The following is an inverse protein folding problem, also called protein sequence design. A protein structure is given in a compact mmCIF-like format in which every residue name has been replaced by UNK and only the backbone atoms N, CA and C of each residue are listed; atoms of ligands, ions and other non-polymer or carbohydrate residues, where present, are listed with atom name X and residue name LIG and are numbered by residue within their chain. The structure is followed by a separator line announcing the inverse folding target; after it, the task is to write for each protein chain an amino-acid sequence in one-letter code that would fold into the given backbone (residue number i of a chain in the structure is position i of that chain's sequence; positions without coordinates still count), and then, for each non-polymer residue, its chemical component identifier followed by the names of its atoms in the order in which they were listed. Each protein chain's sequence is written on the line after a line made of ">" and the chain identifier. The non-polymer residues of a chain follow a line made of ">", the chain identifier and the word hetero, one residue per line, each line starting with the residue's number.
data_IF_191400071231
#
_entry.id   IF_191400071231
#
_cell.length_a   1.000
_cell.length_b   1.000
_cell.length_c   1.000
_cell.angle_alpha   90.00
_cell.angle_beta   90.00
_cell.angle_gamma   90.00
#
_symmetry.space_group_name_H-M   'P 1'
#
loop_
_entity.id
_entity.type
_entity.pdbx_description
1 polymer ?
#
# COMPACT_ATOMS: atom_id res chain seq x y z
N UNK A 1 25.61 13.92 -47.94
CA UNK A 1 24.17 13.81 -47.29
C UNK A 1 23.47 13.52 -46.38
N UNK A 2 22.78 14.68 -45.74
CA UNK A 2 22.03 14.72 -44.56
C UNK A 2 21.07 13.54 -44.13
N UNK A 3 21.12 12.78 -43.50
CA UNK A 3 19.25 12.39 -43.20
C UNK A 3 18.83 13.05 -42.04
N UNK A 4 17.93 13.53 -41.76
CA UNK A 4 17.03 13.94 -40.64
C UNK A 4 16.28 12.86 -40.11
N UNK A 5 16.35 12.82 -39.08
CA UNK A 5 15.80 11.07 -37.98
C UNK A 5 14.64 11.56 -38.12
N UNK A 6 13.24 10.90 -38.27
CA UNK A 6 11.95 10.81 -38.49
C UNK A 6 11.64 10.27 -36.85
N UNK A 7 11.22 11.52 -36.08
CA UNK A 7 10.28 11.60 -35.21
C UNK A 7 9.38 10.52 -35.10
N UNK A 8 9.28 9.17 -34.46
CA UNK A 8 8.40 7.88 -33.78
C UNK A 8 7.43 8.45 -32.36
N UNK A 9 6.22 8.94 -32.84
CA UNK A 9 5.47 9.02 -31.42
C UNK A 9 4.99 7.60 -31.31
N UNK A 10 5.65 6.92 -30.09
CA UNK A 10 5.25 5.79 -29.52
C UNK A 10 3.71 6.11 -28.67
N UNK A 11 2.59 6.00 -28.70
CA UNK A 11 1.34 5.39 -27.71
C UNK A 11 1.41 4.46 -26.75
N UNK A 12 1.41 5.25 -25.40
CA UNK A 12 1.88 4.29 -24.38
C UNK A 12 0.23 3.55 -24.26
N UNK A 13 0.51 2.25 -24.29
CA UNK A 13 -0.79 1.37 -23.84
C UNK A 13 -1.13 1.26 -22.54
N UNK A 14 -2.84 1.66 -22.69
CA UNK A 14 -3.42 1.85 -21.29
C UNK A 14 -3.39 0.25 -21.20
N UNK A 15 -3.50 0.32 -19.94
CA UNK A 15 -3.10 -1.33 -18.81
C UNK A 15 -4.81 -1.48 -19.23
N UNK A 16 -5.13 -3.16 -19.74
CA UNK A 16 -6.20 -3.50 -19.93
C UNK A 16 -6.60 -4.46 -18.45
N UNK A 17 -7.62 -4.06 -17.59
CA UNK A 17 -8.30 -4.94 -16.92
C UNK A 17 -7.41 -5.97 -15.54
N UNK A 18 -7.12 -5.82 -14.93
CA UNK A 18 -7.13 -6.47 -13.24
C UNK A 18 -8.43 -6.44 -12.65
N UNK A 19 -9.07 -7.83 -12.59
CA UNK A 19 -9.65 -8.28 -11.44
C UNK A 19 -9.51 -7.85 -10.69
N UNK A 20 -10.57 -7.33 -9.62
CA UNK A 20 -10.33 -7.22 -8.45
C UNK A 20 -10.47 -8.50 -7.54
N UNK A 21 -9.02 -8.97 -6.93
CA UNK A 21 -8.98 -10.04 -5.67
C UNK A 21 -10.21 -9.66 -4.65
N UNK A 22 -10.79 -8.92 -4.69
CA UNK A 22 -11.90 -8.72 -3.26
C UNK A 22 -13.06 -8.64 -2.85
N UNK A 23 -13.58 -8.66 -4.33
CA UNK A 23 -15.00 -9.73 -4.51
C UNK A 23 -14.96 -10.51 -3.34
N UNK A 24 -14.47 -11.97 -3.34
CA UNK A 24 -14.47 -12.80 -2.19
C UNK A 24 -14.82 -12.77 -0.94
N UNK A 25 -14.15 -11.92 -0.06
CA UNK A 25 -14.35 -11.89 1.36
C UNK A 25 -15.54 -11.15 1.98
N UNK A 26 -16.00 -10.79 0.93
CA UNK A 26 -17.45 -10.48 1.37
C UNK A 26 -18.51 -11.25 1.23
N UNK A 27 -18.23 -12.37 0.49
CA UNK A 27 -19.43 -13.18 -0.23
C UNK A 27 -18.97 -13.98 0.92
N UNK A 28 -17.70 -14.75 2.11
CA UNK A 28 -17.98 -15.38 3.11
C UNK A 28 -18.62 -14.92 4.30
N UNK A 29 -19.10 -13.62 4.21
CA UNK A 29 -19.88 -13.08 5.44
C UNK A 29 -21.66 -13.53 5.30
N UNK A 30 -21.94 -13.81 3.96
CA UNK A 30 -23.40 -13.76 4.09
C UNK A 30 -23.51 -15.79 4.12
N UNK A 31 -23.05 -16.53 4.10
CA UNK A 31 -23.13 -18.11 3.90
C UNK A 31 -23.77 -18.91 5.29
N UNK A 32 -23.80 -17.95 6.62
CA UNK A 32 -23.42 -18.92 8.02
C UNK A 32 -24.53 -18.63 8.86
N UNK A 33 -25.85 -18.20 8.26
CA UNK A 33 -27.35 -18.24 8.83
C UNK A 33 -28.04 -19.09 8.89
N UNK A 34 -27.86 -20.36 8.94
CA UNK A 34 -29.15 -21.55 9.71
C UNK A 34 -29.34 -21.50 11.04
N UNK A 35 -30.78 -21.02 11.19
CA UNK A 35 -31.89 -21.06 11.67
C UNK A 35 -32.12 -22.41 13.05
N UNK A 36 -31.34 -21.16 13.98
CA UNK A 36 -31.53 -21.54 15.42
C UNK A 36 -32.80 -20.65 15.74
N UNK A 37 -34.55 -21.47 16.57
CA UNK A 37 -35.28 -21.02 16.57
C UNK A 37 -35.03 -19.84 17.96
N UNK A 38 -35.86 -18.56 17.49
CA UNK A 38 -35.56 -17.53 18.68
C UNK A 38 -36.17 -17.96 19.74
N UNK A 39 -35.61 -17.94 20.67
CA UNK A 39 -35.71 -17.40 22.11
C UNK A 39 -35.55 -16.42 21.87
N UNK A 40 -36.87 -15.20 22.58
CA UNK A 40 -36.82 -13.96 23.45
C UNK A 40 -35.91 -13.18 23.78
N UNK A 41 -34.69 -13.26 24.10
CA UNK A 41 -33.82 -12.52 25.45
C UNK A 41 -34.62 -11.71 25.35
N UNK A 42 -34.57 -10.64 26.74
CA UNK A 42 -35.41 -9.86 27.50
C UNK A 42 -34.36 -8.35 26.58
N UNK A 43 -35.25 -7.58 25.84
CA UNK A 43 -34.52 -6.24 25.37
C UNK A 43 -33.32 -6.00 26.34
N UNK A 44 -33.37 -6.14 27.86
CA UNK A 44 -32.05 -5.59 28.23
C UNK A 44 -31.09 -6.71 28.37
N UNK A 45 -30.99 -7.81 27.96
CA UNK A 45 -30.12 -8.53 27.77
C UNK A 45 -28.60 -8.62 26.69
N UNK A 46 -29.61 -8.10 25.46
CA UNK A 46 -29.05 -7.95 24.04
C UNK A 46 -28.31 -6.63 24.42
N UNK A 47 -28.60 -5.73 25.33
CA UNK A 47 -27.88 -4.23 25.43
C UNK A 47 -26.97 -4.43 26.10
N UNK A 48 -27.00 -5.11 27.24
CA UNK A 48 -25.83 -5.74 28.17
C UNK A 48 -24.73 -6.70 27.26
N UNK A 49 -24.80 -7.23 26.62
CA UNK A 49 -24.15 -8.33 25.62
C UNK A 49 -23.40 -7.44 24.75
N UNK A 50 -23.74 -6.19 24.01
CA UNK A 50 -23.15 -5.53 23.36
C UNK A 50 -22.61 -4.40 24.06
N UNK A 51 -23.22 -3.98 25.64
CA UNK A 51 -22.28 -3.30 26.01
C UNK A 51 -20.68 -3.71 26.41
N UNK A 52 -21.29 -5.32 27.04
CA UNK A 52 -20.19 -5.59 27.03
C UNK A 52 -18.66 -6.17 26.08
N UNK A 53 -19.35 -6.75 25.09
CA UNK A 53 -18.47 -6.92 23.69
C UNK A 53 -18.07 -5.35 23.46
N UNK A 54 -18.77 -4.10 23.70
CA UNK A 54 -17.93 -3.01 23.30
C UNK A 54 -16.67 -2.81 24.12
N UNK A 55 -16.32 -3.05 25.25
CA UNK A 55 -15.62 -2.80 26.81
C UNK A 55 -14.24 -4.14 26.58
N UNK A 56 -14.56 -4.92 25.72
CA UNK A 56 -13.57 -5.97 25.90
C UNK A 56 -12.59 -6.06 24.25
N UNK A 57 -13.65 -5.31 24.07
CA UNK A 57 -12.90 -5.29 22.05
C UNK A 57 -11.61 -3.59 22.29
N UNK A 58 -11.69 -3.08 23.48
CA UNK A 58 -10.93 -1.87 23.33
C UNK A 58 -10.05 -2.36 24.50
N UNK A 59 -9.86 -3.02 25.72
CA UNK A 59 -8.54 -3.16 26.17
C UNK A 59 -7.76 -4.56 25.47
N UNK A 60 -8.36 -4.90 24.55
CA UNK A 60 -7.54 -5.65 23.81
C UNK A 60 -6.32 -5.47 22.68
N UNK A 61 -7.56 -4.68 22.19
CA UNK A 61 -6.80 -3.37 21.16
C UNK A 61 -5.35 -2.85 21.38
N UNK A 62 -5.53 -2.15 22.85
CA UNK A 62 -4.89 -1.54 23.35
C UNK A 62 -3.92 -2.05 23.85
N UNK A 63 -3.45 -3.12 24.47
CA UNK A 63 -2.53 -3.85 24.66
C UNK A 63 -1.63 -4.47 23.80
N UNK A 64 -2.18 -4.33 22.60
CA UNK A 64 -1.58 -4.85 21.60
C UNK A 64 -0.80 -3.47 20.39
N UNK A 65 -1.66 -2.38 20.99
CA UNK A 65 -0.82 -1.37 20.16
C UNK A 65 0.11 -0.70 21.64
N UNK A 66 0.01 -0.93 22.67
CA UNK A 66 0.92 -0.04 24.22
C UNK A 66 2.21 -1.14 23.79
N UNK A 67 2.15 -1.96 23.94
CA UNK A 67 3.08 -3.78 24.53
C UNK A 67 4.38 -3.12 23.98
N UNK A 68 4.67 -3.25 22.97
CA UNK A 68 6.47 -3.18 22.40
C UNK A 68 7.02 -1.55 22.02
N UNK A 69 7.60 -1.46 23.14
CA UNK A 69 9.13 -0.53 22.80
C UNK A 69 9.20 -0.29 21.52
N UNK A 70 8.80 0.53 19.87
CA UNK A 70 8.66 0.38 18.80
C UNK A 70 9.83 0.57 18.88
N UNK A 71 11.03 -1.10 18.70
CA UNK A 71 12.26 -0.72 18.44
C UNK A 71 11.95 -0.18 16.77
N UNK A 72 12.63 1.26 16.68
CA UNK A 72 12.57 1.63 15.22
C UNK A 72 13.38 0.58 14.28
N UNK A 73 12.58 0.15 12.97
CA UNK A 73 13.22 -0.70 12.27
C UNK A 73 14.57 -0.62 11.62
N UNK A 74 15.74 -1.31 13.00
CA UNK A 74 16.82 -0.57 12.58
C UNK A 74 17.46 -1.71 12.23
N UNK A 75 18.04 -1.97 11.13
CA UNK A 75 18.98 -3.04 10.47
C UNK A 75 20.05 -2.81 11.31
N UNK A 76 21.01 -3.61 12.16
CA UNK A 76 22.16 -3.43 13.11
C UNK A 76 23.20 -4.58 11.93
N UNK A 77 23.53 -3.48 11.40
CA UNK A 77 24.83 -3.80 10.52
C UNK A 77 25.78 -5.23 11.74
N UNK A 78 25.73 -5.31 12.42
CA UNK A 78 26.59 -6.32 13.06
C UNK A 78 25.57 -7.62 13.43
N UNK A 79 24.18 -7.42 13.37
CA UNK A 79 23.33 -8.86 13.67
C UNK A 79 23.00 -9.01 12.51
N UNK A 80 22.52 -7.92 11.43
CA UNK A 80 21.84 -8.91 9.93
C UNK A 80 20.63 -8.91 10.16
N UNK A 81 19.75 -9.18 9.18
CA UNK A 81 18.40 -9.07 9.26
C UNK A 81 17.74 -10.43 9.86
N UNK A 82 17.16 -10.21 11.17
CA UNK A 82 16.53 -11.02 12.26
C UNK A 82 15.18 -11.31 11.64
N UNK A 83 14.72 -12.29 11.83
CA UNK A 83 13.35 -12.37 11.99
C UNK A 83 12.25 -11.04 11.90
N UNK A 84 12.39 -10.66 13.16
CA UNK A 84 11.76 -9.48 13.62
C UNK A 84 12.26 -8.20 13.11
N UNK A 85 13.31 -8.06 12.25
CA UNK A 85 13.49 -7.04 11.56
C UNK A 85 12.82 -6.67 10.47
N UNK A 86 12.98 -8.20 9.69
CA UNK A 86 12.18 -8.90 8.14
C UNK A 86 10.64 -8.18 8.45
N UNK A 87 9.83 -8.63 9.39
CA UNK A 87 8.48 -8.52 9.99
C UNK A 87 8.18 -6.80 9.92
N UNK A 88 9.22 -6.38 11.40
CA UNK A 88 9.43 -4.80 10.91
C UNK A 88 9.28 -3.90 9.80
N UNK A 89 10.08 -4.46 8.71
CA UNK A 89 10.27 -3.70 7.39
C UNK A 89 9.58 -3.86 6.47
N UNK A 90 8.74 -5.38 6.62
CA UNK A 90 7.51 -5.74 5.86
C UNK A 90 6.49 -4.71 6.07
N UNK A 91 6.24 -4.53 7.60
CA UNK A 91 5.33 -3.67 8.04
C UNK A 91 5.43 -2.30 6.95
N UNK A 92 4.16 -1.81 7.21
CA UNK A 92 4.00 -0.32 7.68
C UNK A 92 2.81 0.18 8.45
N UNK A 93 3.58 1.01 9.35
CA UNK A 93 2.82 1.65 10.77
C UNK A 93 2.80 3.44 10.50
N UNK A 94 1.88 3.98 10.77
CA UNK A 94 1.92 5.36 11.29
C UNK A 94 2.10 5.32 12.29
N UNK A 95 3.18 6.11 13.20
CA UNK A 95 3.34 5.87 14.46
C UNK A 95 3.75 7.75 14.54
N UNK A 96 2.99 8.33 15.77
CA UNK A 96 2.60 9.78 15.36
C UNK A 96 2.48 10.68 14.30
N UNK A 97 2.05 10.08 13.12
CA UNK A 97 1.76 10.93 11.77
C UNK A 97 3.16 10.52 10.82
N UNK A 98 4.22 9.67 11.24
CA UNK A 98 4.95 9.51 10.67
C UNK A 98 4.83 7.80 9.83
N UNK A 99 5.24 7.69 8.87
CA UNK A 99 5.44 5.97 8.55
C UNK A 99 6.51 5.52 8.63
N UNK A 100 6.76 4.31 9.53
CA UNK A 100 7.33 3.69 10.11
C UNK A 100 7.40 2.21 9.01
N UNK A 101 8.30 1.62 8.82
CA UNK A 101 9.57 2.11 8.31
C UNK A 101 9.67 3.33 7.24
N UNK A 102 10.72 3.73 7.12
CA UNK A 102 10.97 4.77 5.79
C UNK A 102 11.48 4.28 4.72
N UNK A 103 10.68 4.83 3.50
CA UNK A 103 11.00 4.33 2.26
C UNK A 103 12.08 3.99 1.80
N UNK A 104 13.47 4.87 2.44
CA UNK A 104 14.43 4.07 2.28
C UNK A 104 14.95 3.18 2.68
N UNK A 105 14.64 2.62 4.08
CA UNK A 105 14.61 1.36 4.53
C UNK A 105 13.81 0.28 4.20
N UNK A 106 12.99 0.78 3.51
CA UNK A 106 11.91 -0.09 2.93
C UNK A 106 12.66 -0.91 1.60
N UNK A 107 12.73 0.04 0.88
CA UNK A 107 13.51 0.22 -0.15
C UNK A 107 15.22 -0.86 -0.35
N UNK A 108 15.30 0.03 0.50
CA UNK A 108 17.05 -0.78 0.62
C UNK A 108 17.09 -2.55 1.62
N UNK A 109 15.63 -2.32 1.98
CA UNK A 109 15.03 -3.74 2.14
C UNK A 109 15.16 -4.93 1.27
N UNK A 110 13.88 -4.23 0.53
CA UNK A 110 13.50 -4.94 -1.09
C UNK A 110 14.73 -5.06 -1.79
N UNK A 111 16.28 -4.15 -1.57
CA UNK A 111 16.86 -4.71 -2.60
C UNK A 111 17.90 -5.82 -2.86
N UNK A 112 17.87 -5.68 -1.26
CA UNK A 112 18.76 -6.78 -0.59
C UNK A 112 18.27 -8.33 -0.21
N UNK A 113 17.38 -7.75 -0.37
CA UNK A 113 16.84 -9.64 -0.36
C UNK A 113 16.00 -9.86 -1.47
N UNK A 114 16.30 -9.55 -2.99
CA UNK A 114 16.03 -9.58 -4.00
C UNK A 114 16.23 -11.12 -4.40
N UNK A 115 17.44 -11.14 -3.62
CA UNK A 115 18.31 -12.67 -4.58
C UNK A 115 17.94 -13.75 -3.11
N UNK A 116 17.17 -13.47 -2.21
CA UNK A 116 16.80 -14.45 -0.97
C UNK A 116 15.91 -15.69 -0.86
N UNK A 117 15.42 -15.82 -1.80
CA UNK A 117 14.12 -17.07 -2.39
C UNK A 117 13.15 -16.12 -1.74
N UNK A 118 12.84 -15.63 -0.44
CA UNK A 118 11.62 -15.24 0.22
C UNK A 118 11.66 -13.78 0.09
N UNK A 119 11.74 -13.59 -1.07
CA UNK A 119 11.31 -12.02 -1.47
C UNK A 119 9.94 -11.34 -1.33
N UNK A 120 9.31 -10.70 -0.36
CA UNK A 120 8.32 -10.49 0.13
C UNK A 120 7.42 -9.76 -1.65
N UNK A 121 6.26 -10.09 -1.99
CA UNK A 121 5.13 -9.72 -2.57
C UNK A 121 5.09 -8.54 -2.75
N UNK A 122 5.28 -7.69 -2.13
CA UNK A 122 4.83 -6.39 -1.85
C UNK A 122 6.23 -5.60 -2.88
N UNK A 123 7.92 -6.46 -2.48
CA UNK A 123 8.67 -5.96 -3.21
C UNK A 123 8.55 -6.65 -4.57
N UNK A 124 8.23 -7.67 -4.61
CA UNK A 124 8.21 -8.21 -6.26
C UNK A 124 7.40 -7.37 -6.80
N UNK A 125 6.27 -7.13 -6.54
CA UNK A 125 4.91 -6.30 -7.43
C UNK A 125 5.56 -4.78 -7.70
N UNK A 126 6.22 -4.10 -6.87
CA UNK A 126 6.85 -2.72 -6.72
C UNK A 126 7.84 -2.81 -7.88
N UNK A 127 8.88 -3.69 -7.69
CA UNK A 127 10.08 -3.58 -8.66
C UNK A 127 10.00 -4.26 -10.15
N UNK A 128 8.92 -5.31 -10.20
CA UNK A 128 8.47 -5.66 -11.46
C UNK A 128 7.76 -4.61 -12.37
N UNK A 129 6.82 -3.57 -11.72
CA UNK A 129 6.36 -2.63 -12.10
C UNK A 129 7.40 -1.68 -12.48
N UNK A 130 8.56 -1.33 -11.81
CA UNK A 130 10.01 -0.41 -11.64
C UNK A 130 10.82 -1.19 -13.01
N UNK A 131 10.64 -2.30 -13.01
CA UNK A 131 11.46 -2.99 -14.39
C UNK A 131 10.77 -2.78 -15.35
N UNK A 132 9.43 -3.17 -15.48
CA UNK A 132 8.63 -2.73 -16.74
C UNK A 132 8.49 -1.24 -16.80
N UNK A 133 9.31 -0.33 -16.60
CA UNK A 133 9.71 1.52 -17.13
C UNK A 133 10.18 1.31 -18.44
N UNK A 134 10.23 2.30 -19.04
CA UNK A 134 11.09 2.87 -20.73
C UNK A 134 12.27 2.59 -19.85
N UNK A 135 13.14 3.12 -19.04
CA UNK A 135 14.02 3.78 -18.06
C UNK A 135 14.74 2.17 -18.13
N UNK A 136 14.07 1.03 -17.62
CA UNK A 136 14.77 -0.11 -16.89
C UNK A 136 15.24 -0.42 -18.08
N UNK A 137 14.49 -0.90 -19.51
CA UNK A 137 14.60 -1.60 -20.84
C UNK A 137 15.79 -0.29 -21.42
N UNK A 138 16.51 0.91 -20.84
CA UNK A 138 16.98 1.42 -21.79
C UNK A 138 18.32 1.10 -21.12
N UNK A 139 18.32 1.28 -19.57
CA UNK A 139 19.62 1.24 -18.93
C UNK A 139 20.57 -0.48 -18.80
N UNK A 140 19.17 -1.16 -18.84
CA UNK A 140 19.37 -2.90 -18.65
C UNK A 140 19.69 -3.38 -19.58
N UNK A 141 19.24 -2.67 -21.33
CA UNK A 141 19.22 -3.29 -22.43
C UNK A 141 18.18 -4.35 -22.61
N UNK A 142 17.83 -4.20 -23.89
CA UNK A 142 16.77 -4.93 -24.55
C UNK A 142 17.75 -6.71 -24.74
N UNK A 143 16.72 -7.53 -24.14
CA UNK A 143 17.26 -8.71 -24.26
C UNK A 143 17.99 -9.42 -22.57
N UNK A 144 18.05 -8.50 -21.36
CA UNK A 144 18.44 -9.36 -20.08
C UNK A 144 17.41 -9.73 -19.15
N UNK A 145 16.17 -10.28 -19.98
CA UNK A 145 15.22 -11.23 -19.64
C UNK A 145 15.18 -12.48 -19.39
N UNK A 146 16.63 -12.77 -18.87
CA UNK A 146 17.02 -13.78 -18.05
C UNK A 146 17.91 -13.56 -16.81
N UNK A 147 18.32 -12.41 -16.75
CA UNK A 147 19.22 -12.15 -15.53
C UNK A 147 17.94 -11.81 -14.48
N UNK A 148 18.63 -12.77 -13.07
CA UNK A 148 17.74 -12.75 -11.56
C UNK A 148 17.48 -11.14 -11.57
N UNK A 149 16.34 -11.02 -11.08
CA UNK A 149 15.58 -9.87 -10.26
C UNK A 149 16.93 -9.03 -9.67
N UNK A 150 17.33 -9.27 -9.03
CA UNK A 150 18.79 -8.81 -7.90
C UNK A 150 19.77 -8.47 -8.91
N UNK A 151 20.38 -8.47 -9.30
CA UNK A 151 21.38 -8.35 -10.62
C UNK A 151 21.04 -6.95 -11.37
N UNK A 152 19.45 -6.64 -11.68
CA UNK A 152 18.87 -6.12 -12.33
C UNK A 152 19.00 -4.43 -11.53
N UNK A 153 18.20 -4.69 -10.29
CA UNK A 153 18.25 -4.22 -9.46
C UNK A 153 19.76 -3.37 -9.34
N UNK A 154 20.67 -3.68 -9.08
CA UNK A 154 22.00 -3.95 -9.47
C UNK A 154 22.57 -2.72 -9.96
N UNK A 155 21.90 -2.54 -11.18
CA UNK A 155 22.07 -1.94 -12.18
C UNK A 155 21.24 -0.52 -12.18
N UNK A 156 20.28 -0.33 -11.63
CA UNK A 156 19.25 0.32 -10.84
C UNK A 156 19.73 1.25 -9.91
N UNK A 157 20.88 1.15 -9.58
CA UNK A 157 21.06 1.72 -8.32
C UNK A 157 21.47 3.48 -8.87
N UNK A 158 20.70 4.14 -8.10
CA UNK A 158 20.96 5.52 -8.51
C UNK A 158 22.15 6.24 -8.41
N UNK A 159 23.55 5.69 -7.82
CA UNK A 159 24.87 5.93 -7.98
C UNK A 159 25.47 6.13 -9.33
N UNK A 160 25.24 4.93 -10.12
CA UNK A 160 25.45 4.73 -11.32
C UNK A 160 24.42 5.46 -12.44
N UNK A 161 23.41 6.36 -12.18
CA UNK A 161 22.23 6.77 -13.06
C UNK A 161 22.45 8.09 -13.53
N UNK A 162 22.50 9.14 -14.83
CA UNK A 162 22.80 10.56 -15.00
C UNK A 162 21.26 11.14 -14.17
N UNK A 163 21.67 12.39 -14.45
CA UNK A 163 21.01 13.05 -13.37
C UNK A 163 19.16 13.18 -14.17
N UNK A 164 19.44 12.99 -15.20
CA UNK A 164 18.05 12.98 -16.19
C UNK A 164 17.45 11.49 -16.16
N UNK A 165 18.42 9.98 -15.76
CA UNK A 165 17.66 9.28 -15.50
C UNK A 165 17.33 8.84 -14.39
N UNK A 166 18.12 9.54 -12.94
CA UNK A 166 17.44 9.83 -11.64
C UNK A 166 15.99 10.34 -11.88
N UNK A 167 15.90 11.32 -12.58
CA UNK A 167 14.64 11.95 -12.50
C UNK A 167 13.23 10.90 -13.47
N UNK A 168 13.44 10.33 -14.38
CA UNK A 168 12.61 9.50 -14.95
C UNK A 168 12.87 8.56 -14.02
N UNK A 169 13.73 7.83 -13.35
CA UNK A 169 13.36 6.78 -12.54
C UNK A 169 12.48 7.02 -11.46
N UNK A 170 12.76 8.24 -10.69
CA UNK A 170 11.84 8.65 -9.53
C UNK A 170 10.39 8.85 -10.04
N UNK A 171 10.24 9.54 -11.09
CA UNK A 171 8.62 9.82 -12.22
C UNK A 171 8.05 7.69 -12.22
N UNK A 172 8.46 7.25 -12.49
CA UNK A 172 8.05 5.74 -12.70
C UNK A 172 8.17 4.64 -11.13
N UNK A 173 9.10 5.60 -10.07
CA UNK A 173 9.07 5.08 -9.18
C UNK A 173 7.74 5.18 -8.23
N UNK A 174 7.31 6.72 -8.60
CA UNK A 174 6.32 7.37 -8.12
C UNK A 174 4.61 6.64 -8.93
N UNK A 175 4.86 6.21 -9.92
CA UNK A 175 4.06 5.60 -10.13
C UNK A 175 3.80 4.08 -10.12
N UNK A 176 4.72 3.47 -10.13
CA UNK A 176 4.77 1.81 -9.56
C UNK A 176 4.56 1.68 -7.51
N UNK A 177 4.38 2.96 -7.02
CA UNK A 177 4.15 3.24 -5.60
C UNK A 177 2.80 2.98 -5.66
N UNK A 178 2.08 4.28 -6.47
CA UNK A 178 0.64 4.14 -6.51
C UNK A 178 -0.04 3.21 -7.03
N UNK A 179 0.35 1.92 -7.60
CA UNK A 179 -0.02 1.02 -8.05
C UNK A 179 -0.09 -0.14 -7.37
N UNK A 180 1.13 -0.25 -6.06
CA UNK A 180 0.84 -1.09 -4.89
C UNK A 180 -0.10 -0.79 -4.30
N UNK A 181 -0.90 0.47 -3.86
CA UNK A 181 -2.35 0.63 -3.03
C UNK A 181 -1.73 0.60 -2.02
N UNK A 182 -1.04 0.95 -1.07
CA UNK A 182 -0.43 0.54 0.04
C UNK A 182 -0.42 2.09 0.71
N UNK A 183 -1.51 2.42 1.51
CA UNK A 183 -1.37 3.52 1.81
C UNK A 183 -0.36 4.43 3.01
N UNK A 184 -0.14 3.64 3.84
CA UNK A 184 0.87 3.83 4.17
C UNK A 184 2.28 4.30 3.95
N UNK A 185 2.67 3.27 2.93
CA UNK A 185 4.08 3.22 2.20
C UNK A 185 4.17 4.13 1.04
N UNK A 186 2.66 4.74 0.45
CA UNK A 186 2.65 5.36 -0.46
C UNK A 186 2.84 6.96 -0.04
N UNK A 187 2.30 7.17 1.53
CA UNK A 187 2.57 8.05 2.12
C UNK A 187 4.31 8.20 2.64
N UNK A 188 4.89 7.09 2.93
CA UNK A 188 6.57 7.14 3.03
C UNK A 188 7.37 7.53 2.42
N UNK A 189 6.83 6.76 0.69
CA UNK A 189 7.36 7.36 -0.41
C UNK A 189 7.57 9.04 -0.80
N UNK A 190 5.90 9.52 -0.60
CA UNK A 190 5.96 10.58 -0.51
C UNK A 190 6.87 11.76 0.41
N UNK A 191 6.88 11.88 1.55
CA UNK A 191 8.01 11.91 2.33
C UNK A 191 9.35 12.06 1.69
N UNK A 192 9.39 10.86 1.31
CA UNK A 192 11.11 10.43 0.60
C UNK A 192 10.79 11.40 -1.10
N UNK A 193 9.83 11.26 -1.81
CA UNK A 193 10.27 12.09 -2.95
C UNK A 193 10.63 13.50 -2.86
N UNK A 194 9.61 14.02 -1.85
CA UNK A 194 9.37 15.89 -1.61
C UNK A 194 11.14 15.93 -0.83
N UNK A 195 11.67 15.20 -0.07
CA UNK A 195 13.15 14.91 0.68
C UNK A 195 13.72 15.00 -0.89
N UNK A 196 13.66 14.02 -1.77
CA UNK A 196 15.00 14.37 -2.96
C UNK A 196 14.35 15.17 -4.19
N UNK A 197 13.48 15.51 -4.44
CA UNK A 197 12.97 16.98 -5.41
C UNK A 197 13.82 17.84 -4.91
N UNK A 198 13.74 18.19 -3.67
CA UNK A 198 14.07 19.38 -2.58
C UNK A 198 15.32 19.59 -2.61
N UNK A 199 16.41 18.68 -2.75
CA UNK A 199 17.88 18.50 -2.62
C UNK A 199 18.16 18.29 -4.11
N UNK A 200 17.38 18.44 -5.16
CA UNK A 200 18.17 18.53 -6.40
C UNK A 200 18.59 19.99 -7.11
N UNK A 201 19.66 20.19 -7.56
CA UNK A 201 20.10 20.95 -8.74
C UNK A 201 19.14 21.94 -9.42
N UNK A 202 19.04 20.78 -10.60
CA UNK A 202 17.89 20.70 -11.59
C UNK A 202 16.61 19.90 -11.25
N UNK A 203 15.23 20.76 -11.16
CA UNK A 203 13.78 20.73 -10.92
C UNK A 203 13.38 19.31 -11.62
N UNK A 204 13.44 18.35 -11.12
CA UNK A 204 12.68 17.28 -11.81
C UNK A 204 11.35 17.70 -11.51
N UNK A 205 10.17 17.19 -12.48
CA UNK A 205 8.83 17.23 -12.33
C UNK A 205 8.00 16.02 -11.97
N UNK A 206 8.93 15.86 -10.86
CA UNK A 206 8.26 14.53 -10.38
C UNK A 206 7.24 14.85 -9.34
N UNK A 207 5.80 14.28 -9.80
CA UNK A 207 4.60 14.40 -8.95
C UNK A 207 4.61 13.58 -7.50
N UNK A 208 5.05 13.83 -6.76
CA UNK A 208 5.25 13.13 -5.78
C UNK A 208 3.69 12.89 -4.51
N UNK A 209 2.13 13.86 -5.32
CA UNK A 209 1.29 13.47 -5.05
C UNK A 209 0.07 12.69 -5.18
N UNK A 210 0.90 12.36 -6.70
CA UNK A 210 0.00 10.71 -7.48
C UNK A 210 -0.45 9.62 -6.25
N UNK A 211 0.25 10.50 -5.16
CA UNK A 211 0.45 9.40 -4.16
C UNK A 211 -0.78 9.69 -2.82
N UNK A 212 -1.25 10.69 -2.66
CA UNK A 212 -2.17 10.99 -1.62
C UNK A 212 -3.55 11.53 -1.99
N UNK A 213 -4.04 11.80 -3.34
CA UNK A 213 -5.53 11.64 -3.38
C UNK A 213 -6.54 11.21 -3.88
N UNK A 214 -6.43 9.97 -3.45
CA UNK A 214 -7.40 9.10 -2.91
C UNK A 214 -8.69 8.87 -1.89
N UNK A 215 -7.35 8.72 -0.75
CA UNK A 215 -7.73 8.38 0.59
C UNK A 215 -8.61 9.18 1.53
N UNK A 216 -8.89 10.76 1.12
CA UNK A 216 -9.37 11.67 1.66
C UNK A 216 -10.86 11.47 1.53
N UNK A 217 -11.40 11.48 0.80
CA UNK A 217 -12.99 11.82 0.70
C UNK A 217 -14.00 10.87 0.73
N UNK A 218 -14.33 9.41 -0.47
CA UNK A 218 -15.30 8.52 -0.62
C UNK A 218 -15.47 7.91 1.07
N UNK A 219 -14.94 7.33 1.58
CA UNK A 219 -15.09 6.23 2.24
C UNK A 219 -15.91 6.59 3.74
N UNK A 220 -16.11 7.72 4.11
CA UNK A 220 -16.41 8.40 5.31
C UNK A 220 -17.88 8.65 4.82
N UNK A 221 -18.43 9.15 3.34
CA UNK A 221 -19.88 9.45 3.28
C UNK A 221 -20.34 8.12 3.21
N UNK A 222 -19.67 6.87 2.38
CA UNK A 222 -20.50 5.92 2.74
C UNK A 222 -20.67 5.36 3.77
N UNK A 223 -20.33 4.85 4.71
CA UNK A 223 -19.98 4.91 6.60
C UNK A 223 -20.92 6.01 6.97
N UNK A 224 -21.37 7.37 6.50
CA UNK A 224 -22.70 8.16 6.85
C UNK A 224 -23.60 7.98 6.28
N UNK A 225 -23.48 7.30 5.18
CA UNK A 225 -25.22 6.83 4.40
C UNK A 225 -25.43 5.79 5.00
N UNK A 226 -24.73 4.63 5.66
CA UNK A 226 -25.34 3.58 5.83
C UNK A 226 -25.79 3.65 7.47
N UNK A 227 -24.92 4.43 8.42
CA UNK A 227 -25.80 4.82 9.42
C UNK A 227 -27.42 5.44 9.20
N UNK A 228 -26.89 6.21 8.38
CA UNK A 228 -28.63 6.98 7.93
C UNK A 228 -29.88 6.23 7.53
N UNK A 229 -29.17 5.23 6.76
CA UNK A 229 -30.13 4.37 6.03
C UNK A 229 -30.92 3.33 7.19
N UNK A 230 -29.90 3.04 8.27
CA UNK A 230 -29.86 2.30 9.22
C UNK A 230 -31.13 2.94 10.00
N UNK A 231 -30.62 4.18 10.96
CA UNK A 231 -31.82 5.07 11.36
C UNK A 231 -33.42 5.18 10.91
N UNK A 232 -33.31 5.69 9.44
CA UNK A 232 -34.24 5.61 8.54
C UNK A 232 -35.09 4.11 8.26
N UNK A 233 -34.66 2.85 8.49
CA UNK A 233 -35.42 1.78 8.37
C UNK A 233 -36.21 1.56 9.81
N UNK A 234 -35.57 1.70 10.97
CA UNK A 234 -35.74 1.17 11.84
C UNK A 234 -36.89 2.37 12.71
N UNK A 235 -37.02 3.50 11.82
CA UNK A 235 -38.07 4.44 12.04
C UNK A 235 -40.04 3.51 11.73
N UNK A 236 -39.75 3.27 10.51
CA UNK A 236 -40.51 2.77 9.66
C UNK A 236 -41.36 1.65 10.19
N UNK A 237 -40.39 0.71 11.17
CA UNK A 237 -41.48 -0.39 11.64
C UNK A 237 -42.23 -0.10 12.74
N UNK A 238 -42.21 0.74 13.18
CA UNK A 238 -43.21 1.41 14.00
C UNK A 238 -44.52 2.19 13.64
N UNK A 239 -44.88 2.05 12.10
CA UNK A 239 -45.90 2.47 11.25
C UNK A 239 -46.82 1.14 10.56
N UNK A 240 -46.93 0.27 11.70
CA UNK A 240 -48.05 -0.88 11.05
C UNK A 240 -49.21 -0.38 11.88
N UNK A 241 -50.11 0.21 11.41
CA UNK A 241 -51.89 0.37 12.19
C UNK A 241 -52.00 -1.49 12.57
N UNK A 242 -52.15 -1.46 13.51
CA UNK A 242 -53.16 -2.81 14.28
C UNK A 242 -54.47 -2.93 13.38
N UNK A 243 -54.95 -4.09 12.43
CA UNK A 243 -56.11 -4.04 12.10
C UNK A 243 -56.47 -5.32 12.86
#
# INVERSE_FOLDING_TARGET
>A
MSTSPGQLSVEIPQPSGFHNANDNLCRAAAANSRTSKPHHPSQNALLLALAVLSITVESAVAQYLTGANVAYCQVDAQTGLTQNNRICLQSCNLIEGTPQPTYAQWNAFCRTTASSGDWPEQCRDYYECVLGCDISERLIGQGTTGGSIGRQLMLLRPENLSSEDKCEMKKCESYCMFQTQLTCREESFRIDCEGWASRQFNPCDVNCSFAASRFGGSSMLFCFAIVLLSIFAHRSSFYLPAT
#
